data_IF_640335283307
#
_entry.id   IF_640335283307
#
_cell.length_a   1.000
_cell.length_b   1.000
_cell.length_c   1.000
_cell.angle_alpha   90.00
_cell.angle_beta   90.00
_cell.angle_gamma   90.00
#
_symmetry.space_group_name_H-M   'P 1'
#
loop_
_entity.id
_entity.type
_entity.pdbx_description
1 polymer ?
#
# COMPACT_ATOMS: atom_id res chain seq x y z
N UNK A 1 16.09 -6.70 -19.52
CA UNK A 1 17.33 -5.43 -19.55
C UNK A 1 17.41 -5.18 -18.08
N UNK A 2 18.51 -4.95 -17.34
CA UNK A 2 18.62 -4.50 -16.23
C UNK A 2 17.52 -3.32 -15.41
N UNK A 3 17.17 -3.39 -14.47
CA UNK A 3 16.02 -2.17 -13.85
C UNK A 3 17.15 -1.57 -12.96
N UNK A 4 18.08 -1.99 -12.02
CA UNK A 4 18.69 -1.10 -11.88
C UNK A 4 19.53 0.52 -11.81
N UNK A 5 19.34 0.96 -10.87
CA UNK A 5 19.59 2.18 -11.32
C UNK A 5 20.45 3.17 -12.28
N UNK A 6 21.49 2.71 -12.05
CA UNK A 6 22.76 3.08 -13.20
C UNK A 6 22.30 2.63 -14.41
N UNK A 7 21.74 1.39 -14.78
CA UNK A 7 20.77 1.39 -16.02
C UNK A 7 20.12 2.29 -16.61
N UNK A 8 19.03 2.69 -15.69
CA UNK A 8 18.15 3.40 -15.96
C UNK A 8 18.81 4.62 -16.18
N UNK A 9 19.26 5.45 -15.38
CA UNK A 9 19.76 6.80 -15.76
C UNK A 9 21.04 6.70 -16.86
N UNK A 10 21.43 5.95 -17.04
CA UNK A 10 22.39 5.73 -18.39
C UNK A 10 22.15 5.83 -19.73
N UNK A 11 20.61 4.78 -19.69
CA UNK A 11 19.47 4.84 -20.94
C UNK A 11 19.07 6.29 -21.17
N UNK A 12 18.91 7.29 -19.91
CA UNK A 12 18.20 8.57 -20.36
C UNK A 12 19.29 9.63 -20.60
N UNK A 13 20.38 8.92 -20.19
CA UNK A 13 22.08 9.98 -20.29
C UNK A 13 22.54 9.73 -21.85
N UNK A 14 22.55 8.58 -22.51
CA UNK A 14 22.11 7.81 -24.33
C UNK A 14 21.17 8.66 -25.34
N UNK A 15 20.65 8.73 -24.31
CA UNK A 15 18.86 9.47 -25.15
C UNK A 15 19.23 10.75 -25.20
N UNK A 16 19.89 11.70 -24.61
CA UNK A 16 20.11 13.44 -24.35
C UNK A 16 21.92 13.72 -24.90
N UNK A 17 22.44 12.50 -25.57
CA UNK A 17 23.92 12.85 -25.95
C UNK A 17 24.09 13.13 -24.95
N UNK A 18 24.48 12.92 -23.67
CA UNK A 18 25.46 12.62 -22.67
C UNK A 18 26.29 11.41 -22.31
N UNK A 19 27.15 11.82 -21.57
CA UNK A 19 28.62 10.17 -21.50
C UNK A 19 27.23 9.73 -20.00
N UNK A 20 27.85 8.46 -20.62
CA UNK A 20 27.08 6.89 -19.39
C UNK A 20 28.31 7.35 -18.09
N UNK A 21 27.33 7.31 -16.92
CA UNK A 21 28.31 7.39 -15.72
C UNK A 21 28.32 5.86 -15.35
N UNK A 22 29.94 4.89 -14.25
CA UNK A 22 30.06 4.37 -14.17
C UNK A 22 29.74 3.96 -12.85
N UNK A 23 29.24 4.71 -12.30
CA UNK A 23 28.28 4.85 -11.10
C UNK A 23 28.07 5.91 -10.59
N UNK A 24 26.35 6.30 -10.35
CA UNK A 24 25.61 7.36 -10.08
C UNK A 24 26.52 7.90 -8.77
N UNK A 25 27.56 7.64 -7.75
CA UNK A 25 27.84 8.79 -6.81
C UNK A 25 28.81 9.55 -7.43
N UNK A 26 29.33 9.24 -8.44
CA UNK A 26 30.14 10.03 -9.53
C UNK A 26 29.57 11.42 -10.69
N UNK A 27 28.23 11.25 -10.77
CA UNK A 27 27.50 12.06 -11.12
C UNK A 27 27.51 13.24 -10.77
N UNK A 28 27.98 14.23 -12.16
CA UNK A 28 28.39 15.58 -11.87
C UNK A 28 27.50 16.71 -12.78
N UNK A 29 26.68 17.77 -12.12
CA UNK A 29 25.97 18.94 -13.47
C UNK A 29 25.11 17.95 -13.84
N UNK A 30 24.53 17.94 -15.26
CA UNK A 30 23.71 17.24 -16.31
C UNK A 30 23.09 15.82 -15.62
N UNK A 31 24.39 15.22 -15.00
CA UNK A 31 24.26 13.97 -14.99
C UNK A 31 23.34 13.36 -13.60
N UNK A 32 23.73 14.48 -12.34
CA UNK A 32 23.41 14.59 -11.43
C UNK A 32 21.38 14.59 -11.66
N UNK A 33 21.35 16.17 -12.41
CA UNK A 33 19.64 15.97 -12.71
C UNK A 33 19.20 14.83 -13.30
N UNK A 34 19.48 14.50 -14.09
CA UNK A 34 19.16 13.23 -14.45
C UNK A 34 18.78 12.37 -13.80
N UNK A 35 20.07 12.03 -12.82
CA UNK A 35 19.42 11.01 -11.70
C UNK A 35 18.57 11.34 -10.76
N UNK A 36 18.40 12.98 -10.38
CA UNK A 36 17.25 13.49 -9.75
C UNK A 36 15.90 13.31 -10.12
N UNK A 37 16.01 13.05 -11.97
CA UNK A 37 14.84 13.09 -12.46
C UNK A 37 14.24 11.86 -12.32
N UNK A 38 14.98 10.99 -12.39
CA UNK A 38 14.99 9.98 -12.21
C UNK A 38 14.26 9.38 -10.85
N UNK A 39 14.44 9.17 -9.56
CA UNK A 39 14.03 9.65 -8.59
C UNK A 39 12.62 10.24 -8.64
N UNK A 40 12.62 11.17 -8.78
CA UNK A 40 11.50 11.84 -8.73
C UNK A 40 10.25 11.56 -9.38
N UNK A 41 10.56 11.03 -10.88
CA UNK A 41 9.77 10.21 -11.49
C UNK A 41 9.32 8.49 -10.92
N UNK A 42 9.84 7.93 -9.91
CA UNK A 42 9.89 6.82 -9.39
C UNK A 42 8.76 7.43 -8.39
N UNK A 43 9.02 8.08 -7.95
CA UNK A 43 7.98 8.80 -6.14
C UNK A 43 6.76 9.29 -7.26
N UNK A 44 7.07 10.06 -7.80
CA UNK A 44 5.34 10.54 -8.90
C UNK A 44 4.32 9.12 -9.41
N UNK A 45 5.26 8.07 -9.52
CA UNK A 45 4.30 6.47 -9.84
C UNK A 45 4.02 5.89 -8.65
N UNK A 46 4.97 6.05 -7.60
CA UNK A 46 4.76 5.78 -6.67
C UNK A 46 3.34 6.70 -5.60
N UNK A 47 3.61 7.60 -5.63
CA UNK A 47 2.23 8.21 -5.78
C UNK A 47 0.83 8.64 -5.90
N UNK A 48 1.06 7.98 -7.08
CA UNK A 48 0.42 8.33 -7.66
C UNK A 48 -1.69 6.97 -7.87
N UNK A 49 -1.03 6.13 -6.76
CA UNK A 49 -2.16 5.39 -6.51
C UNK A 49 -1.76 4.74 -5.35
N UNK A 50 -2.50 5.18 -4.15
CA UNK A 50 -2.11 4.95 -2.86
C UNK A 50 -1.86 3.41 -2.43
N UNK A 51 -2.46 2.28 -3.18
CA UNK A 51 -2.36 0.92 -2.78
C UNK A 51 -2.06 0.05 -4.27
N UNK A 52 -0.51 0.41 -4.73
CA UNK A 52 -0.23 -0.44 -5.00
C UNK A 52 0.31 -2.06 -4.87
N UNK A 53 0.12 -3.09 -5.38
CA UNK A 53 0.23 -3.98 -4.75
C UNK A 53 1.30 -4.72 -4.81
N UNK A 54 2.72 -4.30 -5.91
CA UNK A 54 4.36 -4.09 -5.36
C UNK A 54 4.36 -3.18 -4.26
N UNK A 55 4.12 -2.42 -3.64
CA UNK A 55 4.17 -2.08 -2.31
C UNK A 55 3.96 -2.73 -1.11
N UNK A 56 3.09 -3.43 -1.32
CA UNK A 56 2.36 -4.37 0.18
C UNK A 56 3.79 -5.25 0.46
N UNK A 57 4.15 -5.01 2.00
CA UNK A 57 5.07 -5.35 2.88
C UNK A 57 5.02 -6.97 3.02
N UNK A 58 5.66 -7.76 1.62
CA UNK A 58 5.24 -9.10 1.73
C UNK A 58 6.20 -9.98 2.66
N UNK A 59 6.13 -10.54 3.97
CA UNK A 59 6.91 -11.33 4.37
C UNK A 59 7.32 -12.74 3.32
N UNK A 60 8.37 -12.90 2.58
CA UNK A 60 8.12 -13.76 1.73
C UNK A 60 7.95 -15.45 2.37
N UNK A 61 8.16 -15.26 3.31
CA UNK A 61 7.10 -17.03 3.76
C UNK A 61 5.99 -16.87 3.94
N UNK A 62 4.59 -16.29 4.57
CA UNK A 62 3.32 -16.19 4.49
C UNK A 62 2.42 -16.18 2.89
N UNK A 63 1.92 -17.25 2.59
CA UNK A 63 1.25 -17.39 1.55
C UNK A 63 -0.19 -16.49 1.56
N UNK A 64 0.00 -15.79 2.75
CA UNK A 64 -1.32 -14.78 2.88
C UNK A 64 -0.09 -13.06 2.72
N UNK A 65 -0.46 -12.57 1.47
CA UNK A 65 0.08 -11.78 0.73
C UNK A 65 0.17 -10.19 1.79
N UNK A 66 1.16 -9.85 2.14
CA UNK A 66 1.30 -8.40 2.23
C UNK A 66 0.42 -8.41 3.70
N UNK A 67 0.31 -9.43 4.67
CA UNK A 67 -0.60 -9.19 5.69
C UNK A 67 0.24 -8.85 7.17
N UNK A 68 0.01 -7.76 7.46
CA UNK A 68 0.51 -7.84 8.73
C UNK A 68 -0.61 -7.84 9.99
N UNK A 69 -0.30 -8.40 11.05
CA UNK A 69 -1.21 -8.41 12.22
C UNK A 69 -0.67 -7.98 13.39
N UNK A 70 -2.25 -7.45 14.31
CA UNK A 70 -1.95 -6.82 15.82
C UNK A 70 -2.84 -7.65 16.66
N UNK A 71 -2.11 -8.23 17.71
CA UNK A 71 -3.15 -8.87 18.51
C UNK A 71 -3.45 -7.81 19.30
N UNK A 72 -4.76 -8.37 19.63
CA UNK A 72 -6.24 -7.02 20.52
C UNK A 72 -5.97 -7.36 22.10
N UNK A 73 -6.13 -6.76 22.59
CA UNK A 73 -6.39 -6.93 24.45
C UNK A 73 -7.74 -6.57 24.23
N UNK A 74 -8.80 -7.56 25.29
CA UNK A 74 -9.82 -7.31 25.77
C UNK A 74 -9.96 -5.84 26.39
N UNK A 75 -11.31 -5.42 26.10
CA UNK A 75 -11.45 -4.25 26.92
C UNK A 75 -10.72 -2.54 26.22
N UNK A 76 -9.88 -3.08 25.51
CA UNK A 76 -8.99 -1.74 24.55
C UNK A 76 -9.80 -1.16 23.13
N UNK A 77 -10.02 -0.10 22.57
CA UNK A 77 -10.57 0.01 21.68
C UNK A 77 -9.42 0.62 20.44
N UNK A 78 -8.50 1.29 20.88
CA UNK A 78 -7.49 1.96 19.93
C UNK A 78 -6.12 1.16 19.79
N UNK A 79 -5.72 0.52 18.38
CA UNK A 79 -4.49 -0.05 18.16
C UNK A 79 -3.29 0.72 17.67
N UNK A 80 -2.20 0.65 17.33
CA UNK A 80 -1.28 1.22 16.85
C UNK A 80 -1.14 0.45 15.46
N UNK A 81 -1.17 1.24 14.65
CA UNK A 81 -0.88 0.60 12.74
C UNK A 81 1.09 0.35 12.80
N UNK A 82 1.21 -0.18 13.65
CA UNK A 82 2.93 -0.94 13.49
C UNK A 82 3.30 -2.54 12.83
N UNK A 83 3.90 -2.33 12.44
CA UNK A 83 4.16 -3.72 12.08
C UNK A 83 4.75 -4.94 13.48
N UNK A 84 3.71 -5.71 13.29
CA UNK A 84 4.46 -6.91 14.64
C UNK A 84 5.69 -6.56 15.56
N UNK A 85 5.38 -7.21 16.88
CA UNK A 85 6.98 -7.50 17.82
C UNK A 85 7.53 -6.12 17.84
N UNK A 86 7.29 -5.63 18.99
CA UNK A 86 7.60 -4.65 20.15
C UNK A 86 8.92 -3.54 19.60
N UNK A 87 9.82 -3.77 18.81
CA UNK A 87 10.70 -2.84 18.27
C UNK A 87 11.31 -2.57 16.84
N UNK A 88 10.26 -2.15 15.96
CA UNK A 88 10.14 -1.53 14.57
C UNK A 88 9.08 -0.64 14.32
N UNK A 89 10.17 1.01 15.01
CA UNK A 89 9.03 1.86 14.64
C UNK A 89 8.99 2.05 13.48
N UNK A 90 8.93 1.37 12.50
CA UNK A 90 8.20 1.90 11.27
C UNK A 90 6.80 1.95 11.11
N UNK A 91 6.90 2.95 11.26
CA UNK A 91 4.80 3.23 10.98
C UNK A 91 4.80 3.32 9.52
N UNK A 92 3.37 2.59 9.12
CA UNK A 92 2.58 1.99 7.96
C UNK A 92 2.48 3.63 6.81
N UNK A 93 3.02 3.43 5.37
CA UNK A 93 2.69 4.96 5.34
C UNK A 93 0.80 4.64 4.64
N UNK A 94 0.96 3.76 4.11
CA UNK A 94 -0.76 3.53 3.37
C UNK A 94 -1.20 2.60 4.52
N UNK A 95 -2.22 1.86 4.55
CA UNK A 95 -3.34 0.64 4.84
C UNK A 95 -4.73 0.11 4.09
N UNK A 96 -4.43 -0.44 3.90
CA UNK A 96 -6.24 -1.06 2.92
C UNK A 96 -7.29 -0.95 3.99
N UNK A 97 -8.04 -0.30 4.26
CA UNK A 97 -9.18 -0.46 4.95
C UNK A 97 -10.14 -1.45 4.90
N UNK A 98 -10.60 -1.81 3.31
CA UNK A 98 -11.12 -2.66 3.55
C UNK A 98 -11.27 -3.91 3.37
N UNK A 99 -9.61 -4.27 4.18
CA UNK A 99 -9.59 -5.78 4.17
C UNK A 99 -8.84 -5.87 5.59
N UNK A 100 -9.38 -5.63 6.64
CA UNK A 100 -9.55 -5.70 7.50
C UNK A 100 -10.41 -7.10 7.90
N UNK A 101 -9.57 -8.03 9.01
CA UNK A 101 -10.44 -9.07 9.35
C UNK A 101 -10.14 -9.53 10.86
N UNK A 102 -11.07 -9.78 11.76
CA UNK A 102 -10.16 -10.15 12.75
C UNK A 102 -10.64 -11.94 13.13
N UNK A 103 -9.56 -12.50 13.71
CA UNK A 103 -9.62 -14.10 13.85
C UNK A 103 -9.38 -14.28 15.23
N UNK A 104 -9.35 -15.33 15.66
CA UNK A 104 -9.14 -15.84 17.16
C UNK A 104 -8.00 -17.23 16.71
N UNK A 105 -7.58 -17.65 15.29
CA UNK A 105 -6.84 -18.34 15.15
C UNK A 105 -5.06 -17.69 15.66
N UNK A 106 -4.65 -19.07 16.26
CA UNK A 106 -3.48 -19.13 16.51
C UNK A 106 -3.05 -17.86 17.87
N UNK A 107 -4.10 -17.72 18.32
CA UNK A 107 -4.48 -16.57 19.61
C UNK A 107 -3.79 -17.85 20.52
N UNK A 108 -3.03 -17.49 21.40
CA UNK A 108 -2.86 -18.50 22.50
C UNK A 108 -3.55 -18.71 23.49
N UNK A 109 -4.16 -19.98 23.79
CA UNK A 109 -4.87 -20.63 24.75
C UNK A 109 -6.43 -20.66 24.36
N UNK A 110 -6.28 -20.10 23.30
CA UNK A 110 -8.28 -20.86 22.22
C UNK A 110 -7.94 -21.74 21.05
N UNK A 111 -8.60 -22.64 21.63
CA UNK A 111 -8.89 -24.33 20.83
C UNK A 111 -10.11 -24.11 19.92
N UNK A 112 -9.90 -23.70 18.81
CA UNK A 112 -11.19 -23.78 17.71
C UNK A 112 -12.45 -23.69 18.39
N UNK A 113 -13.06 -23.20 17.45
CA UNK A 113 -13.56 -22.81 15.80
C UNK A 113 -12.88 -21.81 15.87
N UNK A 114 -12.25 -21.68 14.42
CA UNK A 114 -11.70 -20.58 13.66
C UNK A 114 -12.58 -19.38 13.38
N UNK A 115 -13.18 -18.13 14.29
CA UNK A 115 -13.93 -17.19 13.47
C UNK A 115 -13.28 -16.01 12.40
N UNK A 116 -13.51 -16.35 11.67
CA UNK A 116 -12.81 -15.00 10.67
C UNK A 116 -13.97 -13.86 10.39
N UNK A 117 -13.79 -13.12 10.64
CA UNK A 117 -14.78 -12.29 10.67
C UNK A 117 -14.16 -10.88 9.99
N UNK A 118 -14.40 -10.59 8.31
CA UNK A 118 -14.32 -9.57 7.59
C UNK A 118 -14.48 -8.34 8.63
N UNK A 119 -13.99 -7.60 8.98
CA UNK A 119 -14.15 -6.03 9.44
C UNK A 119 -14.68 -5.11 8.16
N UNK A 120 -15.63 -3.96 8.52
CA UNK A 120 -16.43 -3.53 7.93
C UNK A 120 -15.56 -1.91 8.22
N UNK A 121 -15.23 -1.00 7.26
CA UNK A 121 -14.39 0.14 7.29
C UNK A 121 -15.45 1.02 7.57
N UNK A 122 -15.66 1.68 8.92
CA UNK A 122 -16.65 3.05 9.22
C UNK A 122 -15.31 4.41 9.51
N UNK A 123 -15.67 5.48 8.67
CA UNK A 123 -15.08 6.31 9.33
C UNK A 123 -15.47 7.12 10.84
N UNK A 124 -14.42 7.89 11.65
CA UNK A 124 -14.78 8.50 12.76
C UNK A 124 -15.73 8.96 12.97
N UNK A 125 -16.61 9.75 12.08
CA UNK A 125 -17.95 10.63 11.89
C UNK A 125 -19.01 9.40 12.35
N UNK A 126 -19.13 8.94 10.83
CA UNK A 126 -20.10 7.68 10.75
C UNK A 126 -20.20 6.75 12.09
N UNK A 127 -18.96 6.33 12.77
CA UNK A 127 -18.99 6.15 14.11
C UNK A 127 -19.58 6.86 14.89
N UNK A 128 -19.36 8.12 15.28
CA UNK A 128 -19.51 8.65 16.39
C UNK A 128 -20.87 9.17 16.59
N UNK A 129 -21.46 9.40 14.74
CA UNK A 129 -23.16 9.59 14.55
C UNK A 129 -23.57 8.44 14.82
N UNK A 130 -23.29 7.39 14.48
CA UNK A 130 -23.73 5.96 14.21
C UNK A 130 -24.27 4.82 15.65
N UNK A 131 -22.72 4.52 15.80
CA UNK A 131 -22.21 3.73 16.81
C UNK A 131 -22.46 3.64 18.44
N UNK A 132 -21.24 4.67 18.21
CA UNK A 132 -20.69 5.83 19.35
C UNK A 132 -22.24 5.74 20.92
N UNK A 133 -22.88 6.28 20.28
CA UNK A 133 -24.61 6.50 21.26
C UNK A 133 -24.53 5.05 21.97
N UNK A 134 -24.69 4.20 20.86
CA UNK A 134 -25.37 2.81 21.77
C UNK A 134 -24.20 1.62 22.10
N UNK A 135 -23.13 2.27 21.92
CA UNK A 135 -22.26 1.29 22.75
C UNK A 135 -21.59 2.35 23.80
N UNK A 136 -21.98 3.62 24.15
CA UNK A 136 -21.23 3.97 25.24
C UNK A 136 -22.31 4.54 26.14
N UNK A 137 -23.46 4.17 25.64
CA UNK A 137 -24.76 4.96 26.29
C UNK A 137 -24.90 3.41 27.84
N UNK A 138 -24.30 2.28 27.41
CA UNK A 138 -24.19 1.72 28.43
C UNK A 138 -23.09 1.97 29.57
N UNK A 139 -22.54 2.53 29.52
CA UNK A 139 -21.74 3.06 30.92
C UNK A 139 -22.23 3.22 31.93
N UNK A 140 -23.65 2.78 32.00
CA UNK A 140 -24.10 3.21 33.42
C UNK A 140 -24.67 2.08 33.95
N UNK A 141 -25.30 0.82 32.93
CA UNK A 141 -25.28 -0.18 33.54
C UNK A 141 -23.29 -1.42 33.44
N UNK A 142 -23.25 -2.01 34.52
CA UNK A 142 -22.17 -2.69 34.66
C UNK A 142 -22.16 -3.90 33.75
N UNK A 143 -22.02 -3.40 32.07
CA UNK A 143 -21.04 -4.22 31.07
C UNK A 143 -20.97 -3.47 30.13
N UNK A 144 -19.89 -2.64 29.80
CA UNK A 144 -19.46 -2.12 28.60
C UNK A 144 -19.87 -3.10 27.46
N UNK A 145 -20.54 -2.61 26.40
CA UNK A 145 -20.59 -3.57 24.75
C UNK A 145 -19.33 -3.81 24.80
N UNK A 146 -19.15 -4.62 25.11
CA UNK A 146 -18.02 -5.41 24.56
C UNK A 146 -18.06 -6.91 23.61
N UNK A 147 -17.70 -7.04 23.02
CA UNK A 147 -17.87 -7.69 21.79
C UNK A 147 -16.95 -8.44 20.43
N UNK A 148 -17.60 -9.36 19.51
CA UNK A 148 -16.77 -9.90 18.68
C UNK A 148 -16.65 -8.47 17.93
N UNK A 149 -14.85 -7.95 17.37
CA UNK A 149 -15.18 -6.71 16.62
C UNK A 149 -15.66 -7.59 14.77
N UNK A 150 -16.63 -6.54 14.63
CA UNK A 150 -17.71 -6.01 12.95
C UNK A 150 -17.07 -4.89 12.43
N UNK A 151 -16.30 -4.26 13.17
CA UNK A 151 -16.12 -2.55 12.28
C UNK A 151 -14.77 -2.41 13.03
N UNK A 152 -14.00 -1.95 11.86
CA UNK A 152 -12.75 -0.83 11.92
C UNK A 152 -13.06 0.11 11.34
N UNK A 153 -12.63 1.20 12.77
CA UNK A 153 -12.37 2.74 12.61
C UNK A 153 -11.28 3.21 11.80
N UNK A 154 -10.84 4.38 11.63
CA UNK A 154 -9.74 5.11 11.46
C UNK A 154 -9.81 6.02 11.92
N UNK A 155 -8.23 6.55 13.26
CA UNK A 155 -8.14 7.54 13.62
C UNK A 155 -8.25 8.91 12.89
N UNK A 156 -8.84 9.95 13.61
CA UNK A 156 -7.80 11.39 12.82
C UNK A 156 -6.53 11.76 12.75
N UNK A 157 -5.73 11.22 13.41
CA UNK A 157 -4.30 10.89 12.75
C UNK A 157 -3.40 10.00 11.99
N UNK A 158 -4.56 9.09 11.58
CA UNK A 158 -4.64 8.02 10.46
C UNK A 158 -3.43 6.83 11.03
N UNK A 159 -2.65 6.91 12.28
CA UNK A 159 -1.96 6.44 12.85
C UNK A 159 -2.46 4.91 13.74
N UNK A 160 -3.82 5.29 13.96
CA UNK A 160 -4.35 4.33 14.67
C UNK A 160 -5.55 3.53 14.01
N UNK A 161 -6.03 2.36 14.72
CA UNK A 161 -7.26 2.20 14.17
C UNK A 161 -8.17 1.65 15.53
N UNK A 162 -9.22 1.92 15.14
CA UNK A 162 -10.75 1.38 16.21
C UNK A 162 -11.25 0.11 16.37
N UNK A 163 -11.44 -0.58 17.19
CA UNK A 163 -12.62 -1.27 16.78
C UNK A 163 -13.62 -1.45 17.47
N UNK A 164 -15.01 -1.97 16.81
CA UNK A 164 -16.48 -1.33 16.97
C UNK A 164 -17.14 -3.34 16.92
N UNK A 165 -17.72 -3.73 17.71
CA UNK A 165 -17.79 -3.52 19.62
C UNK A 165 -16.33 -3.49 20.35
N UNK A 166 -15.97 -3.02 21.11
CA UNK A 166 -14.71 -3.21 22.03
C UNK A 166 -14.64 -4.66 22.17
N UNK A 167 -12.94 -5.11 21.66
CA UNK A 167 -13.47 -6.66 21.50
C UNK A 167 -13.12 -7.24 23.15
N UNK A 168 -14.20 -8.22 23.61
CA UNK A 168 -13.99 -8.94 24.80
C UNK A 168 -13.16 -10.21 24.68
N UNK A 169 -12.35 -10.05 24.28
CA UNK A 169 -11.03 -11.41 24.03
C UNK A 169 -9.89 -10.94 23.21
N UNK A 170 -9.19 -11.93 23.11
CA UNK A 170 -8.08 -11.47 22.18
C UNK A 170 -7.98 -12.13 20.77
N UNK A 171 -7.96 -11.07 19.56
CA UNK A 171 -7.78 -11.39 18.29
C UNK A 171 -6.77 -11.22 17.88
N UNK A 172 -6.72 -11.84 16.96
CA UNK A 172 -5.64 -11.81 15.53
C UNK A 172 -6.27 -10.65 14.78
N UNK A 173 -6.04 -9.42 14.59
CA UNK A 173 -6.30 -8.32 13.09
C UNK A 173 -5.19 -8.14 12.22
N UNK A 174 -5.70 -9.00 11.31
CA UNK A 174 -4.81 -8.59 9.52
C UNK A 174 -5.28 -7.74 9.14
N UNK A 175 -4.44 -7.06 8.20
CA UNK A 175 -4.45 -6.20 7.24
C UNK A 175 -3.59 -5.97 6.49
N UNK A 176 -3.69 -4.89 5.79
CA UNK A 176 -2.79 -4.87 4.68
C UNK A 176 -2.04 -3.57 4.55
N UNK A 177 -0.78 -3.56 4.83
CA UNK A 177 0.06 -2.24 4.79
C UNK A 177 0.95 -2.02 3.36
N UNK A 178 0.89 -0.89 2.92
CA UNK A 178 2.14 -0.45 2.20
C UNK A 178 3.05 0.28 2.95
N UNK A 179 4.10 0.55 2.29
CA UNK A 179 5.09 1.37 2.67
C UNK A 179 6.14 1.77 1.33
N UNK A 180 5.95 3.31 1.55
CA UNK A 180 6.59 4.13 0.56
C UNK A 180 8.67 3.32 0.55
N UNK A 181 9.23 3.21 -0.44
CA UNK A 181 9.84 2.86 -1.07
C UNK A 181 11.17 3.84 -0.90
N UNK A 182 12.35 3.85 -0.59
CA UNK A 182 13.78 4.24 -0.05
C UNK A 182 14.35 5.28 -1.54
N UNK A 183 14.03 6.45 -1.75
CA UNK A 183 14.79 6.55 -3.00
C UNK A 183 15.91 6.08 -3.25
N UNK A 184 16.26 5.78 -4.44
CA UNK A 184 17.43 5.15 -5.50
C UNK A 184 18.45 5.95 -4.94
N UNK A 185 19.62 5.08 -4.29
CA UNK A 185 20.86 5.69 -4.23
C UNK A 185 22.31 4.71 -4.65
N UNK A 186 21.93 3.55 -4.56
CA UNK A 186 22.71 2.94 -4.77
C UNK A 186 22.51 2.43 -6.33
N UNK A 187 24.25 2.29 -7.36
CA UNK A 187 23.92 1.35 -8.56
C UNK A 187 23.04 0.11 -8.90
N UNK A 188 23.34 -0.45 -7.77
CA UNK A 188 22.69 -1.84 -8.06
C UNK A 188 20.70 -1.78 -7.22
N UNK A 189 20.54 -0.62 -6.93
CA UNK A 189 19.04 -0.25 -6.73
C UNK A 189 17.93 -0.49 -7.76
N UNK A 190 17.30 -1.34 -7.58
CA UNK A 190 15.88 -1.81 -8.30
C UNK A 190 14.83 -1.20 -7.69
N UNK A 191 14.07 -0.99 -8.93
CA UNK A 191 12.63 -0.39 -9.10
C UNK A 191 11.77 -1.30 -9.01
N UNK A 192 10.65 -0.89 -7.49
CA UNK A 192 10.11 -2.33 -6.70
C UNK A 192 9.01 -2.76 -7.64
N UNK A 193 8.50 -2.20 -8.84
CA UNK A 193 7.27 -2.42 -10.16
C UNK A 193 8.37 -3.13 -11.16
N UNK A 194 6.90 -4.07 -11.77
CA UNK A 194 7.71 -5.01 -12.85
C UNK A 194 8.14 -4.63 -13.70
N UNK A 195 8.90 -4.93 -14.44
CA UNK A 195 10.44 -4.85 -15.55
C UNK A 195 9.50 -4.47 -16.69
N UNK A 196 8.22 -4.76 -16.71
CA UNK A 196 7.84 -4.49 -18.11
C UNK A 196 7.21 -2.91 -17.96
N UNK A 197 6.82 -2.28 -17.14
CA UNK A 197 6.49 -1.02 -16.66
C UNK A 197 7.84 0.30 -16.55
N UNK A 198 8.85 -0.28 -17.00
CA UNK A 198 10.37 0.45 -16.88
C UNK A 198 10.11 1.42 -18.12
N UNK A 199 9.03 1.08 -18.86
CA UNK A 199 8.81 2.50 -20.23
C UNK A 199 7.94 3.94 -19.35
N UNK A 200 7.39 3.66 -18.14
CA UNK A 200 6.42 4.31 -17.30
C UNK A 200 7.42 5.43 -16.49
N UNK A 201 8.50 4.78 -16.11
CA UNK A 201 9.55 5.75 -15.71
C UNK A 201 10.27 6.51 -16.30
N UNK A 202 11.00 5.81 -17.26
CA UNK A 202 11.54 6.50 -18.65
C UNK A 202 11.08 7.82 -19.11
N UNK A 203 9.39 7.72 -19.16
CA UNK A 203 8.70 8.54 -20.24
C UNK A 203 8.14 9.90 -18.84
N UNK A 204 7.93 9.14 -17.66
CA UNK A 204 7.90 10.45 -16.81
C UNK A 204 9.40 11.29 -16.19
N UNK A 205 10.43 10.45 -16.34
CA UNK A 205 11.89 11.07 -16.24
C UNK A 205 12.37 12.02 -17.35
N UNK A 206 11.70 11.68 -18.68
CA UNK A 206 12.03 12.32 -19.83
C UNK A 206 11.21 13.44 -20.03
N UNK A 207 10.04 13.40 -19.00
CA UNK A 207 9.19 14.81 -19.43
C UNK A 207 9.78 15.75 -18.27
N UNK A 208 10.35 15.16 -17.25
CA UNK A 208 11.48 16.55 -16.24
C UNK A 208 12.73 17.15 -16.76
N UNK A 209 13.02 15.87 -18.14
CA UNK A 209 14.37 16.15 -18.43
C UNK A 209 14.23 17.76 -19.44
N UNK A 210 13.75 17.12 -20.30
CA UNK A 210 12.89 18.16 -20.90
C UNK A 210 12.24 19.89 -20.92
N UNK A 211 11.99 18.90 -19.69
CA UNK A 211 11.01 20.53 -18.78
C UNK A 211 12.77 21.39 -18.44
N UNK A 212 13.75 20.89 -17.89
CA UNK A 212 15.05 21.04 -17.76
C UNK A 212 15.48 21.64 -19.02
N UNK A 213 15.50 21.10 -20.16
CA UNK A 213 16.36 21.31 -21.39
C UNK A 213 15.43 22.57 -22.04
N UNK A 214 14.16 23.17 -21.43
CA UNK A 214 12.89 24.11 -22.34
C UNK A 214 12.17 23.36 -23.64
N UNK A 215 12.78 22.26 -23.90
CA UNK A 215 12.10 21.45 -25.32
C UNK A 215 10.38 21.01 -24.50
N UNK A 216 9.49 22.08 -24.59
CA UNK A 216 8.41 22.21 -24.14
C UNK A 216 7.67 20.93 -25.25
N UNK A 217 8.13 20.75 -26.28
CA UNK A 217 7.45 19.86 -26.98
C UNK A 217 7.41 18.75 -26.63
N UNK A 218 8.65 18.07 -26.63
CA UNK A 218 9.31 16.71 -26.22
C UNK A 218 8.59 16.49 -24.95
N UNK A 219 9.08 17.22 -24.22
CA UNK A 219 7.79 17.43 -22.79
C UNK A 219 7.07 16.92 -22.93
N UNK A 220 5.86 17.95 -23.77
CA UNK A 220 4.64 17.47 -23.31
C UNK A 220 4.28 15.71 -24.30
N UNK A 221 5.35 15.30 -25.25
CA UNK A 221 5.04 13.61 -26.02
C UNK A 221 5.48 12.93 -24.51
N UNK A 222 6.69 13.00 -23.94
CA UNK A 222 6.41 12.16 -22.84
C UNK A 222 5.46 11.91 -21.91
N UNK A 223 4.89 13.51 -21.49
CA UNK A 223 3.69 13.12 -20.56
C UNK A 223 2.77 12.33 -20.61
N UNK A 224 2.70 12.85 -21.75
CA UNK A 224 1.17 12.14 -22.80
C UNK A 224 1.80 10.45 -22.82
N UNK A 225 3.13 10.01 -22.97
CA UNK A 225 3.28 8.80 -22.64
C UNK A 225 2.94 7.90 -21.61
N UNK A 226 3.61 8.76 -20.77
CA UNK A 226 3.34 8.76 -18.73
C UNK A 226 1.76 8.26 -18.47
N UNK A 227 1.33 9.09 -18.97
CA UNK A 227 -0.15 9.29 -18.22
C UNK A 227 -0.48 7.95 -19.06
N UNK A 228 -1.00 7.59 -20.44
CA UNK A 228 -1.22 6.49 -20.94
C UNK A 228 -0.95 5.12 -20.57
N UNK A 229 0.69 5.10 -20.12
CA UNK A 229 1.40 4.08 -19.38
C UNK A 229 0.97 3.83 -18.17
N UNK A 230 0.90 4.89 -17.12
CA UNK A 230 0.41 4.79 -15.91
C UNK A 230 -1.13 4.07 -15.92
N UNK A 231 -2.04 4.39 -16.53
CA UNK A 231 -3.04 4.35 -16.74
C UNK A 231 -3.45 3.09 -17.26
N UNK A 232 -2.20 1.98 -18.20
CA UNK A 232 -2.05 0.94 -18.53
C UNK A 232 -1.90 0.56 -17.06
N UNK A 233 -0.76 0.36 -16.26
CA UNK A 233 -0.10 0.11 -15.36
C UNK A 233 -1.25 -0.04 -14.28
N UNK A 234 -2.02 0.88 -14.14
CA UNK A 234 -2.82 0.81 -13.15
C UNK A 234 -4.39 -0.14 -12.94
N UNK A 235 -4.71 -0.13 -14.43
CA UNK A 235 -5.55 -1.33 -15.16
C UNK A 235 -5.08 -2.57 -14.63
N UNK A 236 -3.82 -2.85 -14.94
CA UNK A 236 -3.46 -4.60 -14.73
C UNK A 236 -3.08 -4.91 -13.29
N UNK A 237 -2.83 -3.59 -12.75
CA UNK A 237 -1.81 -4.52 -11.45
C UNK A 237 -2.93 -3.70 -10.30
N UNK A 238 -4.12 -3.50 -10.19
CA UNK A 238 -4.79 -2.23 -8.79
C UNK A 238 -6.51 -3.12 -9.97
N UNK A 239 -7.03 -3.58 -10.90
CA UNK A 239 -7.81 -4.34 -11.31
C UNK A 239 -8.60 -5.15 -10.61
N UNK A 240 -9.39 -4.38 -9.31
CA UNK A 240 -10.54 -5.76 -8.70
C UNK A 240 -10.89 -7.10 -9.58
N UNK A 241 -9.59 -8.25 -9.21
CA UNK A 241 -9.89 -9.36 -9.50
C UNK A 241 -11.92 -9.39 -9.46
N UNK A 242 -12.40 -9.82 -10.36
CA UNK A 242 -13.89 -9.82 -9.97
C UNK A 242 -13.79 -10.99 -8.71
N UNK A 243 -14.45 -10.50 -8.00
CA UNK A 243 -14.32 -11.09 -6.40
C UNK A 243 -15.25 -12.22 -6.52
N UNK A 244 -16.17 -12.50 -7.44
CA UNK A 244 -16.39 -13.95 -7.96
C UNK A 244 -16.88 -13.96 -9.08
N UNK A 245 -16.11 -14.93 -9.94
CA UNK A 245 -16.98 -16.01 -10.77
C UNK A 245 -17.89 -16.28 -10.09
N UNK A 246 -19.31 -16.02 -9.69
CA UNK A 246 -20.38 -16.73 -9.32
C UNK A 246 -20.48 -17.55 -10.65
N UNK A 247 -20.07 -19.01 -10.50
CA UNK A 247 -20.31 -20.01 -11.51
C UNK A 247 -21.99 -19.99 -12.01
N UNK A 248 -22.17 -19.39 -12.81
CA UNK A 248 -23.47 -19.34 -13.61
C UNK A 248 -24.45 -20.65 -13.77
N UNK A 249 -23.27 -21.56 -13.97
CA UNK A 249 -23.61 -22.95 -14.09
C UNK A 249 -24.38 -23.04 -12.95
N UNK A 250 -24.20 -23.22 -11.56
CA UNK A 250 -24.95 -23.26 -10.72
C UNK A 250 -26.41 -23.42 -10.80
N UNK A 251 -26.82 -22.15 -10.96
CA UNK A 251 -28.33 -21.65 -11.26
C UNK A 251 -29.53 -22.82 -11.74
N UNK A 252 -29.03 -23.37 -13.66
CA UNK A 252 -29.89 -24.10 -13.98
C UNK A 252 -29.64 -25.74 -13.70
N UNK A 253 -29.54 -26.32 -12.48
CA UNK A 253 -29.56 -27.94 -12.37
C UNK A 253 -30.44 -27.83 -10.80
N UNK A 254 -31.62 -27.43 -10.54
CA UNK A 254 -32.42 -27.73 -9.85
C UNK A 254 -33.81 -27.66 -10.24
N UNK A 255 -34.17 -28.89 -10.19
CA UNK A 255 -35.82 -28.82 -11.01
C UNK A 255 -37.05 -28.29 -10.32
#
# INVERSE_FOLDING_TARGET
>A
MAKNYLSIVNELLVEINEPELTGVSSAVGIQKQVSNCVNRAYFDIVDAVDNWAWLSTNSPQSEYYGNTFVETTSGTRWYLLKAGSANIDSDYDAVDWDRFTATTEGVSGKTAPHTINKLSFVTLDVWRNTYARTEELDKSSSSPTYGVPLRVIRSSDGRRFGLSPIPNGVYRIYFNAYNRPAALSADSDEVLFPEQYKPVLLARARYYIYQFKDNIAQSQLALDEYKKGLQTMSDKLNSPQPKYMTDVRFTYLLP
#
